data_IF_669415932330
#
_entry.id   IF_669415932330
#
_cell.length_a   1.000
_cell.length_b   1.000
_cell.length_c   1.000
_cell.angle_alpha   90.00
_cell.angle_beta   90.00
_cell.angle_gamma   90.00
#
_symmetry.space_group_name_H-M   'P 1'
#
loop_
_entity.id
_entity.type
_entity.pdbx_description
1 polymer ?
#
# COMPACT_ATOMS: atom_id res chain seq x y z
N UNK A 1 -9.72 60.24 -31.59
CA UNK A 1 -9.77 58.92 -30.55
C UNK A 1 -11.10 58.53 -31.21
N UNK A 2 -12.02 59.66 -31.74
CA UNK A 2 -13.56 59.47 -31.79
C UNK A 2 -14.68 58.38 -32.44
N UNK A 3 -13.64 58.36 -33.51
CA UNK A 3 -13.69 57.83 -34.66
C UNK A 3 -13.95 55.99 -34.60
N UNK A 4 -13.07 55.18 -34.20
CA UNK A 4 -12.82 54.15 -33.76
C UNK A 4 -14.10 53.09 -33.04
N UNK A 5 -14.71 54.00 -32.27
CA UNK A 5 -15.73 53.99 -31.18
C UNK A 5 -17.26 53.73 -32.33
N UNK A 6 -17.65 54.18 -32.90
CA UNK A 6 -18.51 54.50 -33.46
C UNK A 6 -18.68 53.15 -35.08
N UNK A 7 -17.71 52.21 -35.20
CA UNK A 7 -17.68 51.11 -35.65
C UNK A 7 -17.25 50.14 -35.15
N UNK A 8 -17.11 49.83 -33.43
CA UNK A 8 -16.81 48.80 -32.73
C UNK A 8 -18.85 48.70 -32.59
N UNK A 9 -19.35 50.03 -32.19
CA UNK A 9 -20.74 49.53 -32.10
C UNK A 9 -21.68 49.51 -33.14
N UNK A 10 -21.77 49.51 -34.24
CA UNK A 10 -22.11 49.24 -35.76
C UNK A 10 -21.57 47.61 -35.72
N UNK A 11 -20.38 47.06 -35.20
CA UNK A 11 -20.29 45.75 -35.40
C UNK A 11 -20.81 45.22 -34.40
N UNK A 12 -20.79 45.35 -33.46
CA UNK A 12 -21.66 44.74 -31.88
C UNK A 12 -23.62 44.55 -32.29
N UNK A 13 -23.88 45.77 -32.56
CA UNK A 13 -25.16 45.85 -33.35
C UNK A 13 -25.37 44.85 -34.29
N UNK A 14 -24.45 44.80 -35.51
CA UNK A 14 -24.75 43.78 -36.36
C UNK A 14 -24.58 42.20 -36.07
N UNK A 15 -24.17 42.20 -34.79
CA UNK A 15 -23.64 40.67 -34.78
C UNK A 15 -25.31 40.31 -34.04
N UNK A 16 -25.61 41.20 -32.79
CA UNK A 16 -27.01 40.91 -32.52
C UNK A 16 -28.03 40.45 -33.43
N UNK A 17 -28.27 41.14 -34.27
CA UNK A 17 -28.98 41.10 -35.41
C UNK A 17 -28.87 40.10 -36.23
N UNK A 18 -27.98 39.28 -36.34
CA UNK A 18 -27.99 38.15 -36.89
C UNK A 18 -27.97 36.90 -36.29
N UNK A 19 -28.75 37.13 -34.84
CA UNK A 19 -28.77 35.54 -34.07
C UNK A 19 -30.17 34.92 -33.93
N UNK A 20 -31.30 35.60 -34.29
CA UNK A 20 -32.33 34.60 -34.25
C UNK A 20 -32.88 33.90 -35.74
N UNK A 21 -32.08 33.14 -35.78
CA UNK A 21 -32.51 32.76 -37.05
C UNK A 21 -31.75 30.79 -36.73
N UNK A 22 -31.29 30.69 -36.05
CA UNK A 22 -31.21 29.35 -35.97
C UNK A 22 -31.42 28.15 -34.88
N UNK A 23 -32.82 28.54 -34.26
CA UNK A 23 -33.14 28.10 -33.20
C UNK A 23 -34.41 27.69 -33.70
N UNK A 24 -35.16 27.04 -34.71
CA UNK A 24 -36.29 26.58 -34.89
C UNK A 24 -36.18 25.72 -36.31
N UNK A 25 -35.57 24.28 -36.20
CA UNK A 25 -35.72 23.19 -36.86
C UNK A 25 -35.64 22.02 -36.09
N UNK A 26 -36.76 20.88 -36.38
CA UNK A 26 -36.13 19.58 -35.71
C UNK A 26 -36.58 19.39 -34.71
N UNK A 27 -37.74 19.58 -34.22
CA UNK A 27 -38.49 18.53 -32.98
C UNK A 27 -39.71 17.87 -33.78
N UNK A 28 -39.99 17.59 -35.02
CA UNK A 28 -40.86 16.90 -35.33
C UNK A 28 -40.57 15.59 -35.73
N UNK A 29 -40.22 14.65 -35.18
CA UNK A 29 -40.19 12.98 -35.21
C UNK A 29 -40.01 12.31 -34.89
N UNK A 30 -41.03 11.65 -34.11
CA UNK A 30 -40.87 10.70 -32.67
C UNK A 30 -42.08 10.60 -31.59
N UNK A 31 -43.12 10.76 -32.11
CA UNK A 31 -44.11 10.44 -31.32
C UNK A 31 -45.54 9.72 -31.84
N UNK A 32 -45.19 8.51 -32.38
CA UNK A 32 -45.75 7.44 -32.73
C UNK A 32 -45.85 6.04 -31.80
N UNK A 33 -44.60 5.66 -31.09
CA UNK A 33 -44.35 4.34 -30.38
C UNK A 33 -45.26 4.55 -28.62
N UNK A 34 -45.43 5.39 -28.62
CA UNK A 34 -46.08 6.02 -26.94
C UNK A 34 -46.94 6.24 -26.17
N UNK A 35 -47.98 5.64 -27.09
CA UNK A 35 -49.37 4.82 -26.98
C UNK A 35 -50.00 3.24 -26.49
N UNK A 36 -48.81 2.45 -26.87
CA UNK A 36 -49.00 0.87 -26.46
C UNK A 36 -48.68 0.76 -25.21
N UNK A 37 -47.41 1.77 -24.60
CA UNK A 37 -47.08 0.99 -23.04
C UNK A 37 -48.18 1.73 -21.54
N UNK A 38 -48.79 2.53 -22.25
CA UNK A 38 -49.40 3.28 -21.21
C UNK A 38 -50.43 2.01 -20.27
N UNK A 39 -50.39 1.02 -21.23
CA UNK A 39 -51.70 0.05 -20.42
C UNK A 39 -50.98 -0.82 -19.63
N UNK A 40 -49.27 -1.33 -19.64
CA UNK A 40 -48.30 -1.88 -18.91
C UNK A 40 -48.51 -1.59 -17.64
N UNK A 41 -48.93 -0.10 -16.95
CA UNK A 41 -48.40 0.27 -15.73
C UNK A 41 -49.11 -0.40 -15.02
N UNK A 42 -50.33 -0.77 -15.08
CA UNK A 42 -51.68 -0.68 -14.43
C UNK A 42 -51.77 -2.36 -13.92
N UNK A 43 -50.85 -3.05 -14.06
CA UNK A 43 -50.41 -4.52 -13.36
C UNK A 43 -49.48 -4.28 -12.73
N UNK A 44 -49.38 -4.70 -11.28
CA UNK A 44 -47.86 -5.06 -10.94
C UNK A 44 -47.57 -6.45 -11.49
N UNK A 45 -46.47 -6.47 -11.89
CA UNK A 45 -45.80 -7.84 -12.49
C UNK A 45 -45.99 -8.98 -11.41
N UNK A 46 -46.34 -10.19 -11.58
CA UNK A 46 -46.51 -11.01 -10.80
C UNK A 46 -45.93 -11.38 -10.17
N UNK A 47 -45.64 -12.50 -8.50
CA UNK A 47 -44.16 -11.74 -8.23
C UNK A 47 -43.57 -13.36 -8.56
N UNK A 48 -41.98 -12.75 -9.03
CA UNK A 48 -41.25 -13.65 -9.78
C UNK A 48 -40.89 -14.59 -8.37
N UNK A 49 -40.91 -15.54 -8.69
CA UNK A 49 -40.67 -16.49 -7.69
C UNK A 49 -39.28 -17.88 -8.41
N UNK A 50 -38.36 -17.20 -8.08
CA UNK A 50 -36.79 -17.94 -8.31
C UNK A 50 -37.42 -19.36 -7.42
N UNK A 51 -37.35 -20.38 -8.72
CA UNK A 51 -37.30 -21.76 -8.33
C UNK A 51 -36.13 -22.19 -7.22
N UNK A 52 -36.61 -23.14 -6.02
CA UNK A 52 -35.12 -23.22 -4.97
C UNK A 52 -33.99 -23.73 -5.96
N UNK A 53 -32.67 -23.36 -5.15
CA UNK A 53 -31.36 -24.05 -6.33
C UNK A 53 -31.30 -25.44 -5.99
N UNK A 54 -30.77 -26.19 -6.71
CA UNK A 54 -30.94 -27.28 -6.83
C UNK A 54 -30.30 -27.91 -6.04
N UNK A 55 -30.68 -29.13 -4.92
CA UNK A 55 -29.61 -29.77 -4.16
C UNK A 55 -28.45 -29.43 -4.03
N UNK A 56 -27.62 -29.27 -3.28
CA UNK A 56 -25.95 -29.49 -3.82
C UNK A 56 -25.53 -30.59 -2.79
N UNK A 57 -25.24 -31.70 -3.90
CA UNK A 57 -24.38 -32.53 -3.31
C UNK A 57 -22.18 -32.31 -3.64
N UNK A 58 -22.18 -32.15 -1.95
CA UNK A 58 -20.27 -32.39 -2.18
C UNK A 58 -20.06 -33.60 -2.80
N UNK A 59 -18.88 -33.44 -3.53
CA UNK A 59 -18.10 -34.54 -3.69
C UNK A 59 -17.70 -35.07 -2.74
N UNK A 60 -17.35 -36.72 -3.03
CA UNK A 60 -17.42 -37.24 -1.80
C UNK A 60 -15.13 -37.38 -1.75
N UNK A 61 -14.70 -36.83 -0.91
CA UNK A 61 -13.53 -36.75 -0.63
C UNK A 61 -12.78 -37.69 -1.22
N UNK A 62 -11.35 -37.47 -1.59
CA UNK A 62 -10.56 -38.14 -2.23
C UNK A 62 -9.99 -39.23 -1.69
N UNK A 63 -9.79 -40.44 -2.10
CA UNK A 63 -9.07 -41.45 -0.89
C UNK A 63 -7.17 -40.98 -0.38
N UNK A 64 -7.26 -41.21 1.17
CA UNK A 64 -6.27 -41.03 1.19
C UNK A 64 -5.45 -42.14 0.97
N UNK A 65 -4.59 -42.35 0.37
CA UNK A 65 -3.76 -42.90 -0.05
C UNK A 65 -1.75 -42.65 1.10
N UNK A 66 -1.64 -43.31 2.08
CA UNK A 66 -0.33 -42.91 2.73
C UNK A 66 0.75 -43.07 1.56
N UNK A 67 1.83 -42.24 2.15
CA UNK A 67 2.67 -42.16 1.01
C UNK A 67 3.67 -43.32 1.47
N UNK A 68 4.74 -43.58 0.98
CA UNK A 68 5.55 -44.87 1.75
C UNK A 68 6.52 -44.06 2.69
N UNK A 69 7.33 -45.22 3.40
CA UNK A 69 8.30 -44.57 4.20
C UNK A 69 9.77 -44.33 3.67
N UNK A 70 10.08 -43.08 3.96
CA UNK A 70 11.79 -42.93 3.09
C UNK A 70 12.44 -43.92 3.37
N UNK A 71 13.70 -44.03 2.17
CA UNK A 71 14.09 -45.12 2.61
C UNK A 71 15.78 -44.51 3.71
N UNK A 72 16.09 -45.87 4.61
CA UNK A 72 17.24 -45.69 5.32
C UNK A 72 18.26 -45.93 4.78
N UNK A 73 19.05 -44.49 4.89
CA UNK A 73 20.39 -45.08 4.19
C UNK A 73 21.56 -45.26 5.53
N UNK A 74 22.01 -46.24 5.82
CA UNK A 74 22.83 -46.36 6.95
C UNK A 74 24.29 -46.14 5.81
N UNK A 75 25.39 -45.38 7.04
CA UNK A 75 26.53 -44.94 6.88
C UNK A 75 27.69 -45.91 7.75
N UNK A 76 28.67 -46.26 7.29
CA UNK A 76 29.84 -46.86 8.28
C UNK A 76 29.88 -45.56 8.92
N UNK A 77 30.49 -46.41 10.20
CA UNK A 77 31.30 -44.90 11.20
C UNK A 77 32.44 -44.74 10.38
N UNK A 78 32.78 -43.72 10.91
CA UNK A 78 34.20 -42.77 10.34
C UNK A 78 35.65 -43.61 10.77
N UNK A 79 36.70 -43.71 10.39
CA UNK A 79 37.77 -44.39 10.64
C UNK A 79 38.19 -43.20 12.14
N UNK A 80 39.14 -44.43 12.95
CA UNK A 80 39.19 -43.69 14.52
C UNK A 80 41.10 -43.77 14.20
N UNK A 81 41.16 -42.19 13.73
CA UNK A 81 43.00 -41.66 13.67
C UNK A 81 43.44 -41.52 15.30
N UNK A 82 44.20 -42.12 15.79
CA UNK A 82 45.26 -41.88 16.47
C UNK A 82 45.90 -41.09 16.58
N UNK A 83 45.87 -39.95 16.45
CA UNK A 83 47.22 -39.08 16.88
C UNK A 83 48.45 -39.14 18.01
N UNK A 84 49.32 -39.30 17.36
CA UNK A 84 50.53 -39.26 18.53
C UNK A 84 50.31 -38.69 19.62
N UNK A 85 50.74 -38.84 20.89
CA UNK A 85 51.36 -37.35 22.00
C UNK A 85 51.68 -36.36 21.80
N UNK A 86 51.86 -35.44 21.91
CA UNK A 86 52.85 -34.18 21.63
C UNK A 86 54.32 -34.55 22.82
N UNK A 87 54.86 -34.11 22.05
CA UNK A 87 56.12 -33.55 22.78
C UNK A 87 56.46 -33.01 24.14
N UNK A 88 56.84 -33.12 24.93
CA UNK A 88 56.91 -32.32 26.58
C UNK A 88 58.16 -31.28 26.48
N UNK A 89 57.57 -29.92 26.47
CA UNK A 89 58.57 -28.90 26.15
C UNK A 89 59.43 -29.04 27.57
N UNK A 90 60.90 -28.91 27.11
CA UNK A 90 61.72 -28.51 28.32
C UNK A 90 61.74 -27.05 28.24
N UNK A 91 61.27 -26.02 29.42
CA UNK A 91 61.03 -24.90 29.88
C UNK A 91 62.51 -24.73 30.26
N UNK A 92 63.42 -23.47 29.79
CA UNK A 92 64.43 -22.72 30.07
C UNK A 92 63.58 -22.68 31.88
N UNK A 93 64.53 -22.06 32.62
CA UNK A 93 64.28 -21.51 34.03
C UNK A 93 63.49 -20.16 33.75
N UNK A 94 62.91 -19.39 34.74
CA UNK A 94 62.03 -17.99 34.24
C UNK A 94 62.88 -17.06 34.83
N UNK A 95 63.12 -15.86 34.05
CA UNK A 95 63.86 -14.78 34.03
C UNK A 95 63.04 -13.90 35.20
N UNK A 96 64.48 -13.41 35.70
CA UNK A 96 63.94 -12.59 37.12
C UNK A 96 63.15 -11.78 36.58
N UNK A 97 61.66 -11.37 36.96
CA UNK A 97 60.71 -10.24 36.58
C UNK A 97 61.73 -8.77 38.19
N UNK A 98 62.12 -7.96 37.53
CA UNK A 98 62.04 -7.03 37.96
C UNK A 98 60.92 -6.00 37.43
N UNK A 99 60.05 -5.36 38.67
CA UNK A 99 58.59 -4.86 38.23
C UNK A 99 58.74 -3.52 37.81
N UNK A 100 58.52 -3.28 36.33
CA UNK A 100 58.44 -2.38 35.52
C UNK A 100 57.20 -1.56 36.27
N UNK A 101 56.94 -0.27 36.59
CA UNK A 101 55.70 0.32 36.44
C UNK A 101 54.65 0.00 35.83
N UNK A 102 53.28 -0.55 36.03
CA UNK A 102 51.80 -0.27 35.27
C UNK A 102 52.03 0.91 34.26
N UNK A 103 52.13 0.62 32.99
CA UNK A 103 51.60 1.54 31.75
C UNK A 103 50.39 2.03 31.89
N UNK A 104 50.36 3.33 31.73
CA UNK A 104 48.84 4.20 31.82
C UNK A 104 48.08 3.17 31.03
N UNK A 105 46.93 3.61 31.78
CA UNK A 105 45.74 2.99 31.29
C UNK A 105 45.35 4.25 30.09
N UNK A 106 45.45 4.24 28.54
CA UNK A 106 45.05 4.51 27.62
C UNK A 106 43.19 4.01 27.48
N UNK A 107 42.25 5.17 27.68
CA UNK A 107 40.70 4.80 27.47
C UNK A 107 41.12 5.33 25.93
N UNK A 108 40.51 3.98 25.92
CA UNK A 108 40.04 4.20 24.28
C UNK A 108 38.80 4.03 24.10
N UNK A 109 38.48 4.95 23.06
CA UNK A 109 36.63 5.24 23.16
C UNK A 109 35.94 4.38 22.65
N UNK A 110 34.57 4.11 23.24
CA UNK A 110 33.97 3.35 23.11
C UNK A 110 33.60 3.03 21.22
N UNK A 111 33.89 1.82 20.49
CA UNK A 111 33.38 1.93 19.23
C UNK A 111 32.04 2.76 19.06
N UNK A 112 32.17 2.97 17.57
CA UNK A 112 30.75 3.52 17.29
C UNK A 112 29.75 2.41 17.08
N UNK A 113 28.41 2.63 18.31
CA UNK A 113 27.37 1.96 18.09
C UNK A 113 26.85 1.81 16.44
N UNK A 114 26.19 0.78 15.82
CA UNK A 114 25.83 0.86 13.83
C UNK A 114 24.33 1.51 14.34
N UNK A 115 24.04 2.74 14.20
CA UNK A 115 23.30 3.50 13.89
C UNK A 115 22.11 2.53 12.86
N UNK A 116 20.86 1.86 13.34
CA UNK A 116 20.23 1.21 11.99
C UNK A 116 19.95 2.17 11.30
N UNK A 117 19.83 1.79 10.04
CA UNK A 117 19.24 2.63 8.82
C UNK A 117 18.43 3.30 9.17
N UNK A 118 17.97 4.54 8.10
CA UNK A 118 16.71 5.13 8.76
C UNK A 118 15.39 4.99 8.05
N UNK A 119 14.43 4.55 8.80
CA UNK A 119 13.15 3.78 8.04
C UNK A 119 12.87 4.58 6.79
N UNK A 120 13.20 3.40 6.03
CA UNK A 120 12.76 3.95 4.36
C UNK A 120 11.00 4.18 4.55
N UNK A 121 11.20 5.64 3.83
CA UNK A 121 9.76 6.54 3.89
C UNK A 121 8.75 5.83 3.14
N UNK A 122 8.94 4.63 2.59
CA UNK A 122 8.27 3.30 1.73
C UNK A 122 7.53 2.42 2.93
N UNK A 123 7.84 2.50 4.20
CA UNK A 123 7.22 1.70 4.61
C UNK A 123 5.65 2.56 5.60
N UNK A 124 5.19 2.11 5.74
CA UNK A 124 4.11 2.31 6.52
C UNK A 124 3.14 1.33 7.20
N UNK A 125 2.40 2.06 8.92
CA UNK A 125 1.57 1.20 9.96
C UNK A 125 0.48 1.85 9.48
N UNK A 126 -0.42 0.80 10.75
CA UNK A 126 -1.69 1.28 10.82
C UNK A 126 -1.37 2.29 12.26
N UNK A 127 -1.57 3.50 12.63
CA UNK A 127 -1.82 3.91 13.76
C UNK A 127 -2.43 3.28 14.81
N UNK A 128 -3.70 2.90 14.49
CA UNK A 128 -4.30 2.44 15.25
C UNK A 128 -4.77 0.70 15.72
N UNK A 129 -3.73 0.48 16.04
CA UNK A 129 -3.38 -0.82 16.37
C UNK A 129 -4.76 -1.47 17.06
N UNK A 130 -5.26 -0.81 17.94
CA UNK A 130 -5.76 -1.55 18.98
C UNK A 130 -7.44 -1.24 18.59
N UNK A 131 -8.26 -0.50 17.81
CA UNK A 131 -8.86 -1.22 16.86
C UNK A 131 -9.13 -2.37 15.70
N UNK A 132 -7.72 -2.55 15.36
CA UNK A 132 -7.37 -3.29 13.81
C UNK A 132 -5.59 -4.53 14.76
N UNK A 133 -6.63 -4.49 15.49
CA UNK A 133 -5.71 -6.01 16.12
C UNK A 133 -4.54 -6.88 14.81
N UNK A 134 -5.64 -7.10 13.56
CA UNK A 134 -4.96 -7.63 12.32
C UNK A 134 -4.01 -7.03 11.42
N UNK A 135 -4.00 -6.08 11.69
CA UNK A 135 -3.28 -5.17 10.61
C UNK A 135 -1.34 -4.71 11.56
N UNK A 136 -0.98 -5.60 12.08
CA UNK A 136 0.27 -5.54 12.69
C UNK A 136 1.36 -5.47 11.97
N UNK A 137 1.47 -6.21 10.49
CA UNK A 137 2.71 -6.17 10.21
C UNK A 137 2.62 -4.89 9.02
N UNK A 138 3.80 -4.49 9.32
CA UNK A 138 4.19 -3.37 8.24
C UNK A 138 4.35 -3.68 6.99
N UNK A 139 3.56 -2.62 6.04
CA UNK A 139 3.16 -2.57 4.09
C UNK A 139 4.23 -1.68 3.93
N UNK A 140 5.18 -1.95 2.38
CA UNK A 140 5.33 -1.32 1.78
C UNK A 140 4.92 -0.77 0.91
N UNK A 141 4.80 0.65 0.31
CA UNK A 141 4.01 1.30 -0.58
C UNK A 141 4.63 0.89 -2.01
N UNK A 142 3.55 0.80 -2.74
CA UNK A 142 4.00 0.44 -4.06
C UNK A 142 4.81 1.95 -4.98
N UNK A 143 5.91 0.96 -5.47
CA UNK A 143 6.49 2.42 -6.52
C UNK A 143 5.78 3.09 -7.13
N UNK A 144 4.42 2.63 -7.77
CA UNK A 144 3.73 4.09 -8.17
C UNK A 144 3.43 5.35 -7.61
N UNK A 145 3.36 5.11 -6.15
CA UNK A 145 3.08 6.21 -5.35
C UNK A 145 4.24 7.23 -5.47
N UNK A 146 4.26 8.58 -6.48
CA UNK A 146 5.12 9.30 -6.29
C UNK A 146 5.27 9.90 -5.06
N UNK A 147 4.75 10.16 -4.13
CA UNK A 147 4.36 11.54 -3.54
C UNK A 147 4.37 10.77 -1.60
N UNK A 148 3.80 10.02 -1.83
CA UNK A 148 3.58 9.22 -0.41
C UNK A 148 2.39 7.60 -0.41
N UNK A 149 2.51 6.98 0.66
CA UNK A 149 1.46 6.34 0.88
C UNK A 149 0.59 6.07 2.14
N UNK A 150 -0.19 5.68 2.51
CA UNK A 150 -0.65 5.79 3.90
C UNK A 150 -1.53 4.00 4.12
N UNK A 151 -1.20 3.19 5.35
CA UNK A 151 -1.96 2.25 5.61
C UNK A 151 -3.35 2.42 5.50
N UNK A 152 -4.68 2.17 4.70
CA UNK A 152 -5.86 1.81 5.07
C UNK A 152 -5.89 0.75 5.96
N UNK A 153 -6.06 0.92 7.15
CA UNK A 153 -6.47 0.06 8.52
C UNK A 153 -7.45 -0.98 8.16
N UNK A 154 -8.63 -0.80 8.05
CA UNK A 154 -9.84 -1.39 7.88
C UNK A 154 -9.48 -2.76 6.81
N UNK A 155 -8.59 -1.94 5.44
CA UNK A 155 -8.28 -3.55 4.28
C UNK A 155 -7.28 -3.99 4.59
N UNK A 156 -6.23 -3.40 5.58
CA UNK A 156 -4.80 -3.60 5.53
C UNK A 156 -3.63 -3.39 4.38
N UNK A 157 -4.21 -2.52 3.57
CA UNK A 157 -3.68 -2.70 2.35
C UNK A 157 -2.96 -0.83 2.36
N UNK A 158 -2.12 -1.04 1.52
CA UNK A 158 -1.05 0.85 1.24
C UNK A 158 -1.88 1.25 0.46
N UNK A 159 -2.31 2.47 0.61
CA UNK A 159 -2.85 3.07 -0.34
C UNK A 159 -2.25 4.61 -1.15
N UNK A 160 -2.14 4.91 -1.98
CA UNK A 160 -1.30 5.94 -2.70
C UNK A 160 -2.03 7.14 -1.82
N UNK A 161 -1.64 8.23 -1.16
CA UNK A 161 -2.33 9.42 -0.93
C UNK A 161 -1.58 10.80 -1.65
N UNK A 162 -2.64 11.38 -1.96
CA UNK A 162 -2.13 12.98 -2.19
C UNK A 162 -2.05 13.57 -0.68
N UNK A 163 -0.09 13.67 -0.51
CA UNK A 163 -0.24 14.15 0.61
C UNK A 163 -1.16 14.99 1.16
N UNK A 164 -1.77 14.80 2.61
CA UNK A 164 -2.54 15.58 3.15
C UNK A 164 -1.75 16.53 4.14
N UNK A 165 -0.75 17.40 3.46
CA UNK A 165 0.44 18.46 4.62
C UNK A 165 -0.57 19.56 4.41
N UNK A 166 -1.87 19.84 4.07
CA UNK A 166 -2.70 21.02 4.21
C UNK A 166 -4.04 21.38 4.86
N UNK A 167 -3.61 20.73 6.31
CA UNK A 167 -4.99 20.90 6.94
C UNK A 167 -4.62 21.10 8.83
N UNK A 168 -3.33 21.21 9.13
CA UNK A 168 -3.03 22.03 10.50
C UNK A 168 -2.84 23.78 10.45
N UNK A 169 -1.66 24.35 9.22
CA UNK A 169 -1.64 25.29 8.84
C UNK A 169 -2.44 26.68 8.67
N UNK A 170 -4.22 25.70 8.66
CA UNK A 170 -5.43 26.71 9.00
C UNK A 170 -5.58 26.81 9.97
N UNK A 171 -5.68 26.13 10.76
CA UNK A 171 -6.15 26.14 11.96
C UNK A 171 -4.93 27.19 13.14
N UNK A 172 -3.88 27.92 12.91
CA UNK A 172 -3.91 28.43 13.52
C UNK A 172 -3.27 29.63 13.14
N UNK A 173 -3.94 30.06 12.00
CA UNK A 173 -3.86 31.58 11.52
C UNK A 173 -5.51 32.41 11.66
N UNK A 174 -6.09 31.09 12.18
CA UNK A 174 -7.80 31.67 12.41
C UNK A 174 -7.82 32.35 13.96
N UNK A 175 -6.99 31.57 14.69
CA UNK A 175 -6.59 32.09 16.15
C UNK A 175 -5.93 33.25 16.63
N UNK A 176 -5.39 33.87 15.98
CA UNK A 176 -4.62 35.01 16.11
C UNK A 176 -5.42 36.10 15.39
N UNK A 177 -6.39 36.35 15.13
CA UNK A 177 -7.33 37.82 14.94
C UNK A 177 -8.65 37.65 14.91
N UNK A 178 -9.04 37.54 16.38
CA UNK A 178 -10.02 37.69 17.08
C UNK A 178 -9.63 37.90 18.55
#
# INVERSE_FOLDING_TARGET
MAAVARWALLLLLGLALLAPAALAADNKYGDKEKEKDKDKDKYPPPPYHSPPPPPYHSPPPPPQVPSPPPPIVSYPPPPVVSSPPPPLPSSPPPPVVVSSPPPPVVSSPPPPVPVPPPPSSNVVYCENTTAYPTCKAPATCPKRCKQSCHMDCKTCKPVCGKSRMHREIVFWTHTIMS
#
